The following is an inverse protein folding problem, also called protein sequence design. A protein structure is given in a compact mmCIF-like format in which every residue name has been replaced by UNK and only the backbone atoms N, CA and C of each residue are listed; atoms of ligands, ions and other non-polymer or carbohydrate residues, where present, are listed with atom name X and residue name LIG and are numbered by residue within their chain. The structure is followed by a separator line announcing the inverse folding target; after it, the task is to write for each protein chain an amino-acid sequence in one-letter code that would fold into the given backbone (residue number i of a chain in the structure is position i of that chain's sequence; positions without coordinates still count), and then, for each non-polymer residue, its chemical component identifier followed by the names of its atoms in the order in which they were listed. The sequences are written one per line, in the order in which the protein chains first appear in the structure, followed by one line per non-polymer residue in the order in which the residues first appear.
data_IF_841048785140
#
_entry.id   IF_841048785140
#
_cell.length_a   1.000
_cell.length_b   1.000
_cell.length_c   1.000
_cell.angle_alpha   90.00
_cell.angle_beta   90.00
_cell.angle_gamma   90.00
#
_symmetry.space_group_name_H-M   'P 1'
#
loop_
_entity.id
_entity.type
_entity.pdbx_description
1 polymer ?
#
# COMPACT_ATOMS: atom_id res chain seq x y z
N UNK A 1 25.68 18.97 0.55
CA UNK A 1 25.47 19.21 -0.97
C UNK A 1 25.39 17.76 -1.53
N UNK A 2 26.37 16.57 -1.81
CA UNK A 2 26.16 15.24 -2.11
C UNK A 2 25.24 14.62 -1.94
N UNK A 3 24.83 14.35 -0.43
CA UNK A 3 23.30 14.21 -0.13
C UNK A 3 22.06 14.34 -1.14
N UNK A 4 21.96 15.58 -1.51
CA UNK A 4 21.00 16.82 -2.22
C UNK A 4 21.13 16.40 -3.12
N UNK A 5 22.67 16.24 -4.16
CA UNK A 5 22.18 15.94 -5.89
C UNK A 5 21.80 14.16 -5.48
N UNK A 6 22.39 13.49 -5.07
CA UNK A 6 21.92 11.94 -5.19
C UNK A 6 19.98 12.13 -4.97
N UNK A 7 19.30 12.56 -3.61
CA UNK A 7 18.54 12.61 -3.98
C UNK A 7 17.31 12.96 -5.06
N UNK A 8 18.19 14.34 -5.48
CA UNK A 8 17.22 15.22 -7.23
C UNK A 8 17.52 14.47 -8.03
N UNK A 9 18.66 13.38 -8.49
CA UNK A 9 19.00 12.22 -9.61
C UNK A 9 18.04 11.35 -9.60
N UNK A 10 17.70 11.40 -7.82
CA UNK A 10 16.74 9.67 -7.80
C UNK A 10 15.41 10.20 -8.48
N UNK A 11 14.89 11.02 -7.81
CA UNK A 11 13.77 11.42 -7.97
C UNK A 11 13.44 12.38 -9.10
N UNK A 12 14.26 12.61 -10.16
CA UNK A 12 14.32 12.71 -11.53
C UNK A 12 13.94 11.77 -12.33
N UNK A 13 14.54 10.49 -11.87
CA UNK A 13 14.91 9.35 -12.67
C UNK A 13 13.09 8.81 -12.22
N UNK A 14 12.60 8.57 -11.41
CA UNK A 14 11.35 8.25 -11.26
C UNK A 14 10.01 9.16 -11.19
N UNK A 15 10.49 10.38 -11.77
CA UNK A 15 9.14 11.31 -12.24
C UNK A 15 9.15 11.45 -13.39
N UNK A 16 10.61 12.05 -14.05
CA UNK A 16 11.00 12.13 -15.43
C UNK A 16 10.88 13.44 -15.44
N UNK A 17 11.86 13.69 -16.38
CA UNK A 17 12.45 14.86 -16.11
C UNK A 17 11.53 16.68 -16.36
N UNK A 18 10.74 16.38 -17.27
CA UNK A 18 9.16 17.15 -17.29
C UNK A 18 8.79 17.33 -15.73
N UNK A 19 8.12 16.63 -15.13
CA UNK A 19 7.35 16.51 -14.07
C UNK A 19 8.45 17.32 -12.96
N UNK A 20 10.16 16.57 -12.98
CA UNK A 20 10.73 17.03 -12.15
C UNK A 20 10.73 18.55 -11.97
N UNK A 21 11.60 19.05 -13.03
CA UNK A 21 11.40 20.72 -13.62
C UNK A 21 10.33 21.52 -12.88
N UNK A 22 9.03 20.79 -13.22
CA UNK A 22 7.84 21.69 -13.23
C UNK A 22 7.86 21.23 -11.46
N UNK A 23 7.82 20.51 -10.31
CA UNK A 23 8.34 20.21 -9.10
C UNK A 23 9.46 20.93 -8.83
N UNK A 24 10.64 21.16 -9.15
CA UNK A 24 11.60 22.81 -9.09
C UNK A 24 11.08 23.73 -9.02
N UNK A 25 10.23 24.23 -9.83
CA UNK A 25 10.09 25.58 -10.35
C UNK A 25 9.01 26.23 -9.35
N UNK A 26 7.97 25.44 -9.40
CA UNK A 26 6.83 25.64 -8.33
C UNK A 26 7.10 25.33 -6.76
N UNK A 27 8.32 24.24 -6.47
CA UNK A 27 9.15 24.80 -5.16
C UNK A 27 9.28 25.88 -4.97
N UNK A 28 10.16 26.74 -5.92
CA UNK A 28 10.57 27.95 -6.28
C UNK A 28 9.71 29.20 -5.40
N UNK A 29 8.70 29.28 -6.34
CA UNK A 29 7.58 30.02 -6.17
C UNK A 29 6.87 30.11 -5.06
N UNK A 30 6.35 28.35 -4.73
CA UNK A 30 6.07 28.60 -3.67
C UNK A 30 7.05 29.01 -2.08
N UNK A 31 8.32 28.73 -2.03
CA UNK A 31 9.35 29.44 -1.20
C UNK A 31 9.31 30.66 -1.26
N UNK A 32 9.66 31.71 -2.27
CA UNK A 32 9.13 33.30 -2.55
C UNK A 32 8.00 33.49 -2.05
N UNK A 33 6.99 32.78 -2.31
CA UNK A 33 5.33 33.02 -1.52
C UNK A 33 5.75 33.22 0.15
N UNK A 34 6.41 32.16 0.42
CA UNK A 34 6.44 31.31 1.89
C UNK A 34 7.65 32.14 2.73
N UNK A 35 8.32 32.74 1.97
CA UNK A 35 9.96 33.92 2.58
C UNK A 35 9.51 34.22 3.98
N UNK A 36 8.39 34.99 3.82
CA UNK A 36 7.54 36.39 5.38
C UNK A 36 7.54 35.26 6.24
N UNK A 37 6.89 34.35 5.85
CA UNK A 37 6.61 33.27 7.24
C UNK A 37 7.65 32.60 7.26
N UNK A 38 9.03 32.61 6.71
CA UNK A 38 10.31 31.78 7.38
C UNK A 38 10.29 30.62 6.45
N UNK A 39 9.57 30.63 5.30
CA UNK A 39 9.99 29.10 4.51
C UNK A 39 11.24 29.54 3.78
N UNK A 40 12.30 28.68 3.45
CA UNK A 40 13.20 29.25 2.91
C UNK A 40 13.77 27.72 1.93
N UNK A 41 14.82 27.86 1.27
CA UNK A 41 15.11 26.90 0.20
C UNK A 41 15.29 25.69 0.94
N UNK A 42 15.96 25.23 1.99
CA UNK A 42 15.89 24.21 2.63
C UNK A 42 14.72 23.33 2.36
N UNK A 43 13.13 24.01 2.50
CA UNK A 43 11.97 23.39 1.94
C UNK A 43 11.98 22.91 -0.03
N UNK A 44 12.77 22.90 -0.04
CA UNK A 44 12.86 22.44 -1.88
C UNK A 44 13.63 20.98 -1.46
N UNK A 45 14.72 21.55 -0.95
CA UNK A 45 15.43 19.86 -0.70
C UNK A 45 14.78 19.04 0.14
N UNK A 46 14.05 19.51 0.80
CA UNK A 46 13.43 18.41 2.08
C UNK A 46 12.04 17.83 1.32
N UNK A 47 11.05 18.72 0.34
CA UNK A 47 10.24 18.70 -0.72
C UNK A 47 10.69 17.31 -1.21
N UNK A 48 11.88 17.33 -2.32
CA UNK A 48 12.59 16.15 -3.00
C UNK A 48 13.21 14.86 -2.12
N UNK A 49 13.53 15.43 -0.98
CA UNK A 49 13.65 14.02 0.17
C UNK A 49 12.35 13.60 0.25
N UNK A 50 11.39 13.52 0.79
CA UNK A 50 10.37 13.41 0.84
C UNK A 50 9.64 12.83 -0.20
N UNK A 51 9.54 13.38 -1.37
CA UNK A 51 9.44 13.08 -2.56
C UNK A 51 10.22 11.02 -2.95
N UNK A 52 11.10 11.19 -2.75
CA UNK A 52 11.93 10.10 -2.86
C UNK A 52 11.44 9.02 -1.25
N UNK A 53 11.23 9.25 -0.35
CA UNK A 53 10.67 8.58 0.62
C UNK A 53 9.25 8.36 0.45
N UNK A 54 8.07 9.14 -0.75
CA UNK A 54 7.43 8.16 -0.78
C UNK A 54 6.92 7.33 -1.88
N UNK A 55 8.22 7.33 -3.24
CA UNK A 55 8.09 6.88 -4.25
C UNK A 55 8.78 5.38 -3.43
N UNK A 56 10.35 5.39 -2.85
CA UNK A 56 11.15 4.03 -2.24
C UNK A 56 10.63 4.54 -1.02
N UNK A 57 9.85 4.20 -0.12
CA UNK A 57 9.77 4.27 1.25
C UNK A 57 10.93 3.02 2.01
N UNK A 58 11.31 2.19 1.07
CA UNK A 58 12.26 1.13 1.57
C UNK A 58 13.60 1.09 1.65
N UNK A 59 14.01 2.37 0.68
CA UNK A 59 15.42 2.85 0.31
C UNK A 59 16.08 3.10 1.65
N UNK A 60 17.75 2.76 2.04
CA UNK A 60 18.24 2.65 3.23
C UNK A 60 19.00 3.69 2.77
N UNK A 61 19.53 4.33 4.04
CA UNK A 61 20.20 5.35 4.02
C UNK A 61 21.05 4.51 5.25
N UNK A 62 22.50 4.48 5.27
CA UNK A 62 23.68 4.03 6.46
C UNK A 62 23.89 5.51 7.11
N UNK A 63 23.27 5.23 8.35
CA UNK A 63 23.51 6.56 8.96
C UNK A 63 24.75 6.35 9.95
N UNK A 64 25.34 7.55 10.19
CA UNK A 64 27.31 7.27 10.62
C UNK A 64 27.61 6.66 9.68
N UNK A 65 27.47 5.98 8.58
CA UNK A 65 27.54 4.83 7.58
C UNK A 65 27.95 3.37 8.65
N UNK A 66 27.11 3.25 9.14
CA UNK A 66 26.97 1.91 10.24
C UNK A 66 25.74 1.12 10.33
N UNK A 67 24.44 2.36 10.87
CA UNK A 67 23.15 1.85 11.12
C UNK A 67 22.62 2.33 9.50
N UNK A 68 22.12 0.76 9.10
CA UNK A 68 20.65 1.23 7.85
C UNK A 68 19.61 1.69 8.42
N UNK A 69 18.87 2.82 8.01
CA UNK A 69 17.74 3.30 8.38
C UNK A 69 16.84 3.19 7.39
N UNK A 70 15.55 3.05 7.55
CA UNK A 70 14.89 3.12 6.22
C UNK A 70 14.58 4.62 6.23
N UNK A 71 14.42 5.41 4.59
CA UNK A 71 14.16 6.75 4.49
C UNK A 71 12.15 7.03 4.60
N UNK A 72 11.48 6.30 4.73
CA UNK A 72 10.52 6.70 5.30
C UNK A 72 9.86 7.30 6.83
N UNK A 73 11.05 6.66 8.05
CA UNK A 73 11.24 6.74 9.06
C UNK A 73 11.78 8.18 9.29
N UNK A 74 13.30 8.20 8.84
CA UNK A 74 14.13 9.57 8.48
C UNK A 74 13.08 10.80 8.17
N UNK A 75 12.02 10.27 7.40
CA UNK A 75 11.42 11.48 6.70
C UNK A 75 9.88 11.55 7.67
N UNK A 76 9.40 10.76 8.11
CA UNK A 76 8.29 10.84 9.16
C UNK A 76 9.19 11.87 10.88
N UNK A 77 10.10 11.76 11.05
CA UNK A 77 11.08 12.36 12.48
C UNK A 77 11.32 13.87 11.64
N UNK A 78 11.70 14.24 10.59
CA UNK A 78 11.93 15.16 10.14
C UNK A 78 10.45 16.01 10.55
N UNK A 79 9.75 15.31 9.40
CA UNK A 79 8.57 16.40 9.19
C UNK A 79 7.90 16.64 10.60
N UNK A 80 7.73 15.46 11.29
CA UNK A 80 7.30 15.82 12.82
C UNK A 80 8.21 16.59 13.72
N UNK A 81 9.27 17.25 13.27
CA UNK A 81 10.13 18.28 14.07
C UNK A 81 10.07 19.55 13.80
N UNK A 82 9.66 19.37 12.34
CA UNK A 82 9.41 20.80 11.39
C UNK A 82 7.61 21.27 12.45
N UNK A 83 6.91 20.27 12.52
CA UNK A 83 5.75 20.32 12.70
C UNK A 83 5.22 20.83 14.11
N UNK A 84 6.63 20.33 14.81
CA UNK A 84 5.97 20.20 16.33
C UNK A 84 5.87 21.31 17.38
N UNK A 85 6.91 22.65 16.78
CA UNK A 85 6.36 23.93 17.52
C UNK A 85 5.85 24.73 17.00
N UNK A 86 4.95 24.86 15.69
CA UNK A 86 3.86 25.31 15.30
C UNK A 86 2.96 24.94 15.58
N UNK A 87 2.82 22.98 15.36
CA UNK A 87 1.37 23.05 15.89
C UNK A 87 1.27 22.87 17.63
N UNK A 88 1.78 23.19 18.53
CA UNK A 88 2.22 23.52 19.54
C UNK A 88 1.48 24.61 19.99
N UNK A 89 2.17 25.85 19.02
CA UNK A 89 1.82 27.07 18.92
C UNK A 89 0.11 27.25 18.63
N UNK A 90 -0.27 26.69 17.83
CA UNK A 90 -1.71 26.60 17.34
C UNK A 90 -2.52 25.91 18.76
N UNK A 91 -1.95 25.11 18.50
CA UNK A 91 -3.61 24.44 20.06
C UNK A 91 -2.85 24.95 21.25
N UNK A 92 -1.96 25.02 21.75
CA UNK A 92 -2.10 26.02 23.34
C UNK A 92 -1.89 27.26 22.74
N UNK A 93 -1.32 27.68 22.18
CA UNK A 93 -1.19 29.15 21.90
C UNK A 93 -2.85 30.31 21.05
N UNK A 94 -3.15 29.27 20.88
CA UNK A 94 -4.00 29.84 19.40
C UNK A 94 -3.81 30.53 17.96
N UNK A 95 -1.98 30.59 17.95
CA UNK A 95 -1.27 31.34 17.03
C UNK A 95 -1.24 30.81 15.87
N UNK A 96 -1.80 30.68 14.72
CA UNK A 96 -1.73 30.58 13.45
C UNK A 96 -0.60 31.19 12.54
N UNK A 97 -0.35 32.15 13.07
CA UNK A 97 0.84 32.31 12.10
C UNK A 97 2.24 31.51 12.05
N UNK A 98 2.91 30.97 12.99
CA UNK A 98 3.71 29.54 12.85
C UNK A 98 3.54 28.74 11.67
N UNK A 99 2.24 28.45 11.64
CA UNK A 99 1.77 27.18 11.04
C UNK A 99 1.85 27.69 9.85
N UNK A 100 1.51 29.02 9.00
CA UNK A 100 1.88 29.29 7.31
C UNK A 100 2.88 28.73 7.10
N UNK A 101 4.22 28.78 7.56
CA UNK A 101 5.55 28.77 6.84
C UNK A 101 5.76 27.33 6.18
N UNK A 102 5.60 25.98 7.27
CA UNK A 102 5.00 24.60 6.66
C UNK A 102 4.54 24.25 5.75
N UNK A 103 3.27 25.16 6.62
CA UNK A 103 1.95 24.81 5.11
C UNK A 103 2.15 25.08 3.57
N UNK A 104 3.08 26.40 3.60
CA UNK A 104 3.23 26.88 2.10
C UNK A 104 4.59 26.04 1.67
N UNK A 105 5.74 26.04 2.52
CA UNK A 105 6.73 24.82 2.30
C UNK A 105 6.58 23.46 1.84
N UNK A 106 5.49 22.80 2.62
CA UNK A 106 4.90 21.30 1.94
C UNK A 106 3.88 21.58 1.11
N UNK A 107 3.47 22.55 0.29
CA UNK A 107 2.54 22.98 -0.42
C UNK A 107 2.77 22.20 -1.63
N UNK A 108 4.09 22.39 -2.07
CA UNK A 108 4.63 21.82 -3.34
C UNK A 108 4.87 20.53 -3.73
N UNK A 109 4.95 19.52 -2.39
CA UNK A 109 5.08 18.18 -2.41
C UNK A 109 3.85 17.42 -2.08
N UNK A 110 2.51 18.32 -1.28
CA UNK A 110 1.36 17.92 -1.56
C UNK A 110 0.40 17.86 -2.76
N UNK A 111 0.96 19.20 -3.74
CA UNK A 111 0.47 18.91 -4.69
C UNK A 111 0.73 18.13 -5.96
N UNK A 112 1.52 17.33 -6.19
CA UNK A 112 2.65 16.32 -6.40
C UNK A 112 2.21 15.07 -6.29
N UNK A 113 2.36 14.57 -4.90
CA UNK A 113 2.42 13.40 -4.42
C UNK A 113 1.07 13.04 -3.29
N UNK A 114 0.54 14.11 -2.67
CA UNK A 114 -0.93 14.06 -2.32
C UNK A 114 -1.92 13.44 -2.68
N UNK A 115 -2.62 13.51 -4.61
CA UNK A 115 -3.03 12.61 -5.10
C UNK A 115 -2.60 11.39 -5.20
N UNK A 116 -1.69 11.05 -5.13
CA UNK A 116 -0.94 8.97 -5.28
C UNK A 116 -1.11 8.77 -4.08
N UNK A 117 -1.41 9.56 -2.88
CA UNK A 117 -1.45 8.56 -1.21
C UNK A 117 -2.45 8.94 -1.25
N UNK A 118 -3.16 9.71 -1.13
CA UNK A 118 -4.59 8.87 -1.70
C UNK A 118 -5.36 8.05 -1.76
N UNK A 119 -5.03 8.02 -3.48
CA UNK A 119 -5.27 6.84 -3.96
C UNK A 119 -4.91 4.99 -3.36
N UNK A 120 -3.45 5.43 -3.07
CA UNK A 120 -2.94 4.65 -2.25
C UNK A 120 -3.87 3.84 -1.17
N UNK A 121 -4.03 4.68 -0.57
CA UNK A 121 -4.81 4.36 1.25
C UNK A 121 -6.12 3.96 0.37
N UNK A 122 -6.85 4.38 -0.43
CA UNK A 122 -8.49 4.06 -0.74
C UNK A 122 -8.22 2.76 -1.43
N UNK A 123 -7.06 2.34 -2.13
CA UNK A 123 -7.25 0.89 -2.86
C UNK A 123 -6.64 0.06 -1.69
N UNK A 124 -6.12 0.39 -0.61
CA UNK A 124 -6.09 -0.61 0.39
C UNK A 124 -6.96 -1.31 0.43
N UNK A 125 -8.52 -0.92 1.18
CA UNK A 125 -8.97 -1.93 1.95
C UNK A 125 -9.85 -3.07 0.22
N UNK A 126 -9.89 -2.42 -1.04
CA UNK A 126 -10.43 -3.02 -2.36
C UNK A 126 -9.37 -4.54 -2.63
N UNK A 127 -7.59 -4.05 -2.52
CA UNK A 127 -6.72 -5.09 -2.49
C UNK A 127 -6.52 -6.07 -1.50
N UNK A 128 -7.42 -5.37 0.01
CA UNK A 128 -7.42 -6.83 1.11
C UNK A 128 -8.50 -7.72 0.94
N UNK A 129 -9.58 -7.05 -0.04
CA UNK A 129 -10.89 -8.07 -0.45
C UNK A 129 -11.11 -8.69 -0.85
N UNK A 130 -9.94 -8.46 -2.48
CA UNK A 130 -9.81 -9.42 -3.76
C UNK A 130 -9.24 -10.38 -2.89
N UNK A 131 -7.83 -10.36 -1.96
CA UNK A 131 -6.89 -11.11 -1.80
C UNK A 131 -7.56 -11.77 -0.87
N UNK A 132 -8.33 -11.74 0.05
CA UNK A 132 -9.19 -12.42 0.78
C UNK A 132 -9.92 -13.48 0.22
N UNK A 133 -11.19 -13.09 -0.43
CA UNK A 133 -11.89 -13.69 -1.89
C UNK A 133 -10.64 -14.74 -2.27
N UNK A 134 -9.39 -14.62 -3.32
CA UNK A 134 -8.58 -15.20 -3.24
C UNK A 134 -7.75 -16.18 -2.85
N UNK A 135 -7.72 -15.95 -1.25
CA UNK A 135 -7.41 -16.86 -0.34
C UNK A 135 -8.40 -17.33 0.32
N UNK A 136 -9.87 -17.34 0.09
CA UNK A 136 -10.62 -18.20 0.84
C UNK A 136 -10.34 -19.82 0.01
N UNK A 137 -10.38 -21.09 0.71
CA UNK A 137 -10.55 -22.14 -0.06
C UNK A 137 -11.83 -22.23 -0.63
N UNK A 138 -11.72 -23.04 -1.83
CA UNK A 138 -13.08 -23.32 -2.67
C UNK A 138 -14.17 -23.96 -1.79
N UNK A 139 -15.29 -23.59 -2.02
CA UNK A 139 -16.47 -23.93 -1.41
C UNK A 139 -16.00 -25.85 -1.48
N UNK A 140 -16.25 -26.29 -0.23
CA UNK A 140 -16.03 -28.56 -0.92
C UNK A 140 -16.81 -28.19 -1.90
N UNK A 141 -16.11 -28.75 -3.12
CA UNK A 141 -17.04 -29.46 -4.23
C UNK A 141 -17.09 -31.14 -3.78
N UNK A 142 -18.06 -31.79 -3.89
CA UNK A 142 -18.40 -32.98 -3.63
C UNK A 142 -17.96 -33.90 -5.05
N UNK A 143 -16.84 -34.82 -4.84
CA UNK A 143 -15.78 -35.22 -5.48
C UNK A 143 -16.99 -36.24 -6.17
N UNK A 144 -17.40 -37.33 -4.89
CA UNK A 144 -18.80 -38.30 -4.74
C UNK A 144 -19.53 -38.35 -5.01
N UNK A 145 -20.53 -38.75 -5.62
CA UNK A 145 -22.26 -38.47 -6.14
C UNK A 145 -22.72 -40.08 -6.24
N UNK A 146 -23.55 -40.69 -5.34
CA UNK A 146 -24.27 -41.79 -5.58
C UNK A 146 -24.94 -41.69 -6.61
N UNK A 147 -25.63 -42.38 -7.61
CA UNK A 147 -26.12 -42.43 -9.00
C UNK A 147 -27.09 -42.55 -8.41
N UNK A 148 -27.41 -43.62 -7.33
CA UNK A 148 -29.16 -43.82 -6.91
C UNK A 148 -29.85 -42.97 -6.39
N UNK A 149 -29.05 -42.43 -5.03
CA UNK A 149 -29.74 -41.17 -4.79
C UNK A 149 -28.83 -40.16 -3.73
N UNK A 150 -28.45 -39.66 -5.32
CA UNK A 150 -27.45 -38.63 -5.42
C UNK A 150 -26.74 -37.91 -3.92
N UNK A 151 -26.99 -38.83 -2.65
CA UNK A 151 -25.95 -38.58 -1.47
C UNK A 151 -24.59 -38.00 -2.16
N UNK A 152 -23.71 -37.35 -1.77
CA UNK A 152 -21.98 -37.09 -1.32
C UNK A 152 -21.26 -36.90 -0.49
N UNK A 153 -20.08 -37.15 -0.10
CA UNK A 153 -18.79 -37.09 1.06
C UNK A 153 -19.45 -35.68 1.78
N UNK A 154 -20.31 -34.79 1.50
CA UNK A 154 -20.51 -33.58 2.05
C UNK A 154 -21.50 -34.05 2.60
N UNK A 155 -22.68 -34.66 2.44
CA UNK A 155 -23.90 -34.90 3.11
C UNK A 155 -23.76 -35.66 4.97
N UNK A 156 -22.66 -37.10 4.69
CA UNK A 156 -22.30 -37.88 5.26
C UNK A 156 -20.46 -38.33 5.18
N UNK A 157 -19.94 -37.94 6.23
CA UNK A 157 -18.69 -38.19 5.90
C UNK A 157 -17.97 -39.17 6.34
N UNK A 158 -18.99 -40.10 6.88
CA UNK A 158 -18.93 -41.90 6.74
C UNK A 158 -18.91 -42.31 6.07
N UNK A 159 -19.82 -42.27 4.61
CA UNK A 159 -20.16 -42.44 3.30
C UNK A 159 -19.24 -43.23 2.49
N UNK A 160 -18.72 -44.15 2.13
CA UNK A 160 -17.78 -44.20 1.46
C UNK A 160 -18.32 -44.74 -0.04
N UNK A 161 -17.99 -44.12 -1.05
CA UNK A 161 -18.12 -43.94 -1.89
C UNK A 161 -17.21 -45.40 -3.06
N UNK A 162 -18.25 -46.24 -4.09
CA UNK A 162 -17.38 -46.98 -4.28
C UNK A 162 -17.56 -47.41 -5.98
N UNK A 163 -17.23 -48.15 -7.03
CA UNK A 163 -17.32 -48.34 -8.52
C UNK A 163 -18.01 -49.67 -7.91
N UNK A 164 -19.13 -49.90 -9.09
CA UNK A 164 -19.72 -51.37 -9.03
C UNK A 164 -18.75 -52.31 -10.67
N UNK A 165 -18.35 -53.34 -10.48
CA UNK A 165 -17.61 -53.85 -11.65
C UNK A 165 -18.06 -54.39 -13.02
N UNK A 166 -19.22 -54.05 -12.71
CA UNK A 166 -20.24 -54.51 -14.08
C UNK A 166 -21.02 -53.17 -14.39
N UNK A 167 -20.83 -52.26 -14.09
CA UNK A 167 -21.64 -51.16 -14.43
C UNK A 167 -20.84 -50.00 -14.91
N UNK A 168 -21.19 -48.71 -16.14
CA UNK A 168 -20.30 -48.41 -16.82
C UNK A 168 -20.13 -46.91 -15.49
N UNK A 169 -18.52 -46.67 -15.64
CA UNK A 169 -18.14 -45.33 -14.75
C UNK A 169 -19.11 -44.35 -13.87
N UNK A 170 -20.06 -45.48 -12.90
CA UNK A 170 -21.08 -45.08 -12.00
C UNK A 170 -20.94 -45.48 -10.55
N UNK A 171 -20.66 -44.43 -9.73
CA UNK A 171 -20.39 -44.19 -8.45
C UNK A 171 -21.56 -44.71 -7.20
N UNK A 172 -21.43 -45.61 -6.20
CA UNK A 172 -22.72 -46.30 -5.36
C UNK A 172 -22.29 -45.95 -3.88
N UNK A 173 -22.63 -45.57 -2.84
CA UNK A 173 -22.49 -45.73 -1.62
C UNK A 173 -22.82 -46.81 -0.81
N UNK A 174 -22.09 -47.11 0.06
CA UNK A 174 -22.35 -48.44 1.06
C UNK A 174 -23.62 -48.69 0.91
N UNK A 175 -24.74 -48.10 0.86
CA UNK A 175 -26.17 -48.86 0.80
C UNK A 175 -26.46 -49.12 -0.66
N UNK A 176 -26.06 -48.78 -1.18
CA UNK A 176 -26.58 -48.99 -2.65
C UNK A 176 -25.97 -49.58 -3.70
N UNK A 177 -24.59 -50.35 -2.95
CA UNK A 177 -23.43 -50.86 -3.56
C UNK A 177 -24.07 -51.86 -3.85
N UNK A 178 -24.42 -53.14 -3.07
CA UNK A 178 -24.78 -54.52 -3.17
C UNK A 178 -26.55 -54.28 -3.63
N UNK A 179 -27.29 -53.64 -3.86
CA UNK A 179 -28.98 -53.52 -4.33
C UNK A 179 -29.12 -52.49 -5.96
N UNK A 180 -28.00 -51.83 -6.28
CA UNK A 180 -28.26 -51.45 -7.28
C UNK A 180 -28.97 -52.41 -8.55
N UNK A 181 -29.60 -51.71 -9.71
CA UNK A 181 -29.56 -52.08 -10.82
C UNK A 181 -28.44 -52.27 -11.37
N UNK A 182 -27.84 -52.83 -12.25
CA UNK A 182 -26.96 -52.55 -13.48
C UNK A 182 -27.47 -51.66 -14.51
N UNK A 183 -26.74 -50.43 -14.71
CA UNK A 183 -26.69 -49.94 -16.29
C UNK A 183 -25.72 -49.40 -16.68
#
# INVERSE_FOLDING_TARGET
LYVYWLFGSQLEILMGDFRYNLYILLGVLFTLLGSPFGVSAEFIYLGVFLGVATLNPNMQILLFFIIPVRIKWVAIFIVATILFNPLVALVFYQEFWPILGPALGFLNYLIFFGPGLWKRRAAQPVRQAKFRASSEPPAPTAIHRCTVCGQTELDDPRLEFRFCVDCTDHEYCQNHLFNHEHI
#
